data_IF_092575903447
#
_entry.id   IF_092575903447
#
_cell.length_a   1.000
_cell.length_b   1.000
_cell.length_c   1.000
_cell.angle_alpha   90.00
_cell.angle_beta   90.00
_cell.angle_gamma   90.00
#
_symmetry.space_group_name_H-M   'P 1'
#
loop_
_entity.id
_entity.type
_entity.pdbx_description
1 polymer ?
#
# COMPACT_ATOMS: atom_id res chain seq x y z
N UNK A 1 -17.49 -2.82 -11.40
CA UNK A 1 -17.66 -4.11 -11.74
C UNK A 1 -16.96 -4.95 -10.78
N UNK A 2 -17.63 -6.07 -10.05
CA UNK A 2 -17.57 -6.65 -8.65
C UNK A 2 -16.46 -8.01 -9.04
N UNK A 3 -14.83 -7.72 -9.21
CA UNK A 3 -14.21 -8.81 -9.29
C UNK A 3 -13.83 -9.77 -8.45
N UNK A 4 -15.32 -10.73 -8.25
CA UNK A 4 -15.35 -11.37 -7.78
C UNK A 4 -15.00 -13.37 -8.17
N UNK A 5 -13.87 -13.90 -7.85
CA UNK A 5 -13.98 -14.90 -8.87
C UNK A 5 -14.11 -16.02 -7.57
N UNK A 6 -15.47 -16.48 -7.74
CA UNK A 6 -15.94 -17.33 -6.47
C UNK A 6 -14.90 -18.67 -6.53
N UNK A 7 -14.68 -18.89 -5.15
CA UNK A 7 -14.20 -20.29 -5.40
C UNK A 7 -12.08 -19.80 -5.00
N UNK A 8 -11.55 -19.01 -4.51
CA UNK A 8 -10.80 -18.10 -3.76
C UNK A 8 -10.33 -18.86 -2.78
N UNK A 9 -8.42 -19.85 -2.51
CA UNK A 9 -8.54 -20.49 -1.77
C UNK A 9 -8.30 -19.83 -0.27
N UNK A 10 -8.93 -20.54 0.62
CA UNK A 10 -9.17 -19.67 2.28
C UNK A 10 -7.91 -19.62 2.56
N UNK A 11 -6.26 -20.39 2.33
CA UNK A 11 -5.35 -19.96 2.53
C UNK A 11 -4.52 -19.43 1.51
N UNK A 12 -3.84 -17.85 1.76
CA UNK A 12 -2.83 -17.18 1.09
C UNK A 12 -1.88 -18.21 0.72
N UNK A 13 -1.75 -18.87 -0.12
CA UNK A 13 -1.16 -20.23 -0.74
C UNK A 13 -0.25 -19.20 -2.22
N UNK A 14 0.96 -19.96 -2.01
CA UNK A 14 1.97 -20.40 -1.13
C UNK A 14 2.09 -19.33 -0.05
N UNK A 15 2.28 -19.80 1.61
CA UNK A 15 1.98 -18.74 2.49
C UNK A 15 3.69 -18.56 2.38
N UNK A 16 3.85 -16.93 2.69
CA UNK A 16 5.20 -16.38 2.80
C UNK A 16 5.69 -16.57 4.05
N UNK A 17 6.59 -17.25 3.78
CA UNK A 17 7.75 -16.93 5.00
C UNK A 17 8.48 -15.47 4.88
N UNK A 18 8.57 -15.06 5.84
CA UNK A 18 9.05 -13.47 5.80
C UNK A 18 10.40 -13.46 5.87
N UNK A 19 11.07 -12.75 4.65
CA UNK A 19 12.64 -13.23 4.77
C UNK A 19 12.95 -12.49 5.47
N UNK A 20 14.19 -12.97 6.32
CA UNK A 20 14.99 -11.64 7.39
C UNK A 20 15.57 -11.01 6.12
N UNK A 21 15.39 -9.33 6.87
CA UNK A 21 16.30 -8.54 5.88
C UNK A 21 17.50 -8.62 5.72
N UNK A 22 17.87 -8.67 4.35
CA UNK A 22 19.61 -8.62 4.49
C UNK A 22 20.42 -7.24 5.36
N UNK A 23 21.18 -7.22 6.08
CA UNK A 23 22.13 -6.20 6.96
C UNK A 23 22.31 -5.05 5.85
N UNK A 24 22.51 -5.09 4.63
CA UNK A 24 22.89 -4.30 3.40
C UNK A 24 22.17 -4.47 2.28
N UNK A 25 22.70 -3.53 1.85
CA UNK A 25 21.66 -3.31 0.12
C UNK A 25 22.48 -3.63 -0.59
N UNK A 26 22.30 -4.27 -1.89
CA UNK A 26 23.40 -4.63 -2.94
C UNK A 26 23.73 -3.17 -3.38
N UNK A 27 25.11 -2.95 -4.00
CA UNK A 27 25.80 -1.91 -3.95
C UNK A 27 24.79 -1.34 -5.36
N UNK A 28 24.03 -2.32 -6.08
CA UNK A 28 23.42 -1.51 -7.47
C UNK A 28 22.07 -0.71 -6.57
N UNK A 29 20.98 -1.91 -5.71
CA UNK A 29 19.92 -0.61 -4.91
C UNK A 29 20.51 0.51 -3.86
N UNK A 30 22.04 0.23 -3.68
CA UNK A 30 22.25 1.58 -2.71
C UNK A 30 22.26 2.58 -3.89
N UNK A 31 22.98 2.55 -5.27
CA UNK A 31 22.73 3.13 -6.06
C UNK A 31 21.28 4.12 -6.84
N UNK A 32 20.59 2.87 -6.74
CA UNK A 32 19.15 3.48 -6.74
C UNK A 32 19.01 4.28 -6.17
N UNK A 33 19.07 3.97 -4.60
CA UNK A 33 18.12 4.47 -3.40
C UNK A 33 19.05 6.42 -3.70
N UNK A 34 20.21 6.34 -4.02
CA UNK A 34 21.04 7.89 -3.90
C UNK A 34 20.64 8.41 -5.38
N UNK A 35 20.38 8.00 -6.34
CA UNK A 35 19.96 8.30 -7.68
C UNK A 35 18.17 8.99 -7.96
N UNK A 36 17.22 8.40 -6.89
CA UNK A 36 16.07 8.95 -6.64
C UNK A 36 15.92 9.49 -5.54
N UNK A 37 16.88 9.77 -4.38
CA UNK A 37 17.12 10.19 -3.03
C UNK A 37 15.65 10.04 -2.81
N UNK A 38 15.58 8.24 -2.12
CA UNK A 38 14.60 7.75 -1.52
C UNK A 38 15.45 7.66 -0.22
N UNK A 39 14.10 7.79 0.64
CA UNK A 39 14.37 8.08 2.23
C UNK A 39 13.65 6.34 2.73
N UNK A 40 13.99 6.11 3.79
CA UNK A 40 13.27 5.08 4.41
C UNK A 40 11.66 5.62 4.54
N UNK A 41 10.80 4.66 4.37
CA UNK A 41 9.56 5.23 4.62
C UNK A 41 8.88 4.44 5.98
N UNK A 42 8.08 5.29 6.53
CA UNK A 42 7.18 4.81 7.85
C UNK A 42 5.82 3.57 7.71
N UNK A 43 6.00 3.12 6.68
CA UNK A 43 5.22 1.71 6.27
C UNK A 43 6.16 0.73 6.09
N UNK A 44 7.59 1.00 5.62
CA UNK A 44 8.83 -0.24 5.56
C UNK A 44 8.64 0.07 3.94
N UNK A 45 10.18 -0.14 3.79
CA UNK A 45 10.38 0.31 2.21
C UNK A 45 11.44 1.31 1.89
N UNK A 46 11.65 2.31 0.84
CA UNK A 46 11.78 3.51 0.96
C UNK A 46 10.98 3.88 -0.10
N UNK A 47 10.81 5.55 -0.31
CA UNK A 47 10.15 6.24 -0.75
C UNK A 47 10.65 7.81 -1.22
N UNK A 48 10.29 8.40 -2.35
CA UNK A 48 10.67 9.83 -2.55
C UNK A 48 9.20 10.26 -3.37
N UNK A 49 8.76 11.60 -2.64
CA UNK A 49 7.57 12.27 -3.41
C UNK A 49 8.12 12.75 -4.77
N UNK A 50 7.70 12.53 -5.89
CA UNK A 50 8.22 12.89 -7.33
C UNK A 50 7.47 14.30 -7.68
N UNK A 51 6.37 14.39 -7.19
CA UNK A 51 5.20 15.41 -8.16
C UNK A 51 4.06 15.38 -6.72
N UNK A 52 3.69 16.73 -6.76
CA UNK A 52 2.57 17.51 -5.86
C UNK A 52 1.99 18.31 -6.65
N UNK A 53 0.79 18.03 -7.13
CA UNK A 53 -0.03 19.09 -8.12
C UNK A 53 -0.04 20.51 -7.68
N UNK A 54 0.14 21.49 -8.09
CA UNK A 54 -0.21 23.31 -7.95
C UNK A 54 -1.43 24.02 -7.33
N UNK A 55 -2.22 22.46 -8.88
CA UNK A 55 -3.82 22.52 -8.21
C UNK A 55 -4.30 21.94 -6.74
N UNK A 56 -4.69 23.08 -6.52
CA UNK A 56 -5.55 22.40 -4.95
C UNK A 56 -7.49 22.38 -5.18
N UNK A 57 -8.32 21.60 -4.63
CA UNK A 57 -9.31 21.27 -4.52
C UNK A 57 -9.79 20.66 -3.14
N UNK A 58 -11.00 21.55 -2.84
CA UNK A 58 -11.87 21.23 -1.69
C UNK A 58 -11.26 19.68 -1.28
N UNK A 59 -11.24 19.60 -0.35
CA UNK A 59 -10.80 18.14 0.56
C UNK A 59 -12.53 17.15 0.67
N UNK A 60 -12.34 16.12 -0.50
CA UNK A 60 -13.74 15.20 -0.13
C UNK A 60 -14.04 14.26 0.86
N UNK A 61 -13.12 14.87 1.83
CA UNK A 61 -13.40 13.43 3.26
C UNK A 61 -13.92 14.08 4.27
N UNK A 62 -13.79 15.61 4.08
CA UNK A 62 -14.42 16.57 5.39
C UNK A 62 -15.54 15.40 5.83
N UNK A 63 -16.61 15.51 6.91
CA UNK A 63 -17.74 15.05 7.40
C UNK A 63 -18.75 16.40 6.12
N UNK A 64 -19.80 15.87 5.79
CA UNK A 64 -20.83 16.89 4.87
C UNK A 64 -21.40 17.52 5.62
N UNK A 65 -21.48 17.67 7.16
CA UNK A 65 -22.16 18.49 8.06
C UNK A 65 -21.16 18.91 9.16
N UNK A 66 -21.13 20.67 8.46
CA UNK A 66 -20.82 21.62 9.66
C UNK A 66 -20.28 22.72 9.37
N UNK A 67 -21.27 23.75 8.41
CA UNK A 67 -20.98 24.84 8.32
C UNK A 67 -20.95 25.76 9.05
N UNK A 68 -19.51 25.68 10.12
CA UNK A 68 -19.70 26.55 11.28
C UNK A 68 -18.67 26.44 11.96
N UNK A 69 -17.40 24.99 12.04
CA UNK A 69 -16.37 25.31 12.85
C UNK A 69 -15.15 24.68 11.70
N UNK A 70 -14.68 25.79 11.57
CA UNK A 70 -13.48 25.95 10.71
C UNK A 70 -12.64 25.49 11.42
N UNK A 71 -12.27 23.74 11.48
CA UNK A 71 -11.35 22.58 12.07
C UNK A 71 -9.97 23.60 11.20
N UNK A 72 -8.86 23.07 11.25
CA UNK A 72 -7.19 23.76 10.97
C UNK A 72 -7.38 24.34 9.15
N UNK A 73 -7.27 25.11 8.76
CA UNK A 73 -7.66 25.40 7.36
C UNK A 73 -6.66 25.00 7.00
N UNK A 74 -5.32 24.35 7.06
CA UNK A 74 -4.51 23.04 6.08
C UNK A 74 -5.77 22.34 5.98
N UNK A 75 -6.46 22.06 6.48
CA UNK A 75 -7.26 20.71 6.19
C UNK A 75 -8.74 20.46 5.55
N UNK A 76 -8.76 22.01 5.30
CA UNK A 76 -10.06 22.13 4.25
C UNK A 76 -9.84 21.95 2.63
N UNK A 77 -8.32 21.75 2.51
CA UNK A 77 -8.67 21.59 0.71
C UNK A 77 -7.34 20.57 0.47
N UNK A 78 -6.63 19.49 -0.64
CA UNK A 78 -6.02 18.34 -0.85
C UNK A 78 -5.25 19.03 -2.18
N UNK A 79 -4.07 18.84 -2.38
CA UNK A 79 -3.73 18.69 -4.08
C UNK A 79 -4.33 18.21 -4.81
N UNK A 80 -4.45 18.30 -6.17
CA UNK A 80 -5.27 17.58 -6.77
C UNK A 80 -4.89 16.34 -7.01
N UNK A 81 -3.35 15.57 -6.77
CA UNK A 81 -2.51 14.52 -7.10
C UNK A 81 -1.16 14.80 -6.12
N UNK A 82 -0.92 13.63 -5.73
CA UNK A 82 0.76 13.55 -5.54
C UNK A 82 1.16 12.34 -6.01
N UNK A 83 2.60 12.02 -6.59
CA UNK A 83 3.05 10.71 -7.02
C UNK A 83 4.61 10.52 -5.83
N UNK A 84 4.67 9.55 -5.65
CA UNK A 84 5.78 9.09 -5.39
C UNK A 84 6.67 7.71 -6.14
N UNK A 85 7.81 7.61 -5.65
CA UNK A 85 8.73 6.27 -6.22
C UNK A 85 8.43 5.74 -4.64
N UNK A 86 8.20 4.24 -4.55
CA UNK A 86 8.15 3.40 -3.38
C UNK A 86 8.70 2.23 -4.09
N UNK A 87 9.56 1.53 -3.23
CA UNK A 87 10.89 0.43 -3.77
C UNK A 87 10.93 -0.26 -2.32
N UNK A 88 10.91 -1.70 -2.36
CA UNK A 88 10.71 -2.61 -1.65
C UNK A 88 12.29 -3.68 -1.95
N UNK A 89 12.97 -3.32 -1.37
CA UNK A 89 14.42 -4.11 -1.50
C UNK A 89 14.65 -5.30 -0.46
N UNK A 90 15.67 -5.98 -0.87
CA UNK A 90 16.54 -7.42 0.33
C UNK A 90 16.40 -6.77 1.82
N UNK A 91 17.50 -5.70 2.04
CA UNK A 91 16.85 -4.74 3.33
C UNK A 91 15.75 -3.91 3.66
N UNK A 92 14.99 -3.90 3.27
CA UNK A 92 13.60 -3.52 3.03
C UNK A 92 12.71 -4.07 2.56
N UNK A 93 12.19 -5.45 3.16
CA UNK A 93 11.46 -5.83 1.33
C UNK A 93 9.60 -5.96 1.99
N UNK A 94 9.37 -5.24 2.63
CA UNK A 94 8.03 -5.25 3.33
C UNK A 94 7.62 -3.58 3.34
N UNK A 95 6.18 -3.70 2.84
CA UNK A 95 5.56 -2.33 3.03
C UNK A 95 3.94 -3.29 4.06
N UNK A 96 4.15 -2.24 5.21
CA UNK A 96 3.05 -2.63 6.20
C UNK A 96 1.77 -2.45 6.25
N UNK A 97 0.65 -3.12 6.61
CA UNK A 97 -0.47 -2.98 5.94
C UNK A 97 -0.74 -1.47 6.51
N UNK A 98 -1.82 -0.28 5.53
CA UNK A 98 -1.73 0.65 5.60
C UNK A 98 -2.68 1.29 4.80
N UNK A 99 -3.77 2.15 5.07
CA UNK A 99 -5.15 2.67 4.02
C UNK A 99 -4.93 3.93 3.97
N UNK A 100 -5.28 4.34 2.84
CA UNK A 100 -5.60 6.12 2.75
C UNK A 100 -7.47 6.22 2.16
N UNK A 101 -7.31 7.21 2.82
CA UNK A 101 -8.50 7.71 2.09
C UNK A 101 -8.77 7.86 0.38
N UNK A 102 -7.51 8.42 -0.29
CA UNK A 102 -7.94 8.55 -1.65
C UNK A 102 -7.45 7.21 -1.82
N UNK A 103 -7.61 7.18 -3.11
CA UNK A 103 -7.21 6.04 -3.80
C UNK A 103 -6.05 6.29 -4.80
N UNK A 104 -5.05 5.20 -5.02
CA UNK A 104 -3.93 4.98 -5.37
C UNK A 104 -3.94 4.38 -6.61
N UNK A 105 -2.94 4.86 -7.58
CA UNK A 105 -2.90 3.81 -8.78
C UNK A 105 -1.54 3.60 -8.71
N UNK A 106 -1.20 2.46 -9.14
CA UNK A 106 0.43 1.74 -8.83
C UNK A 106 0.92 1.29 -10.12
N UNK A 107 2.00 1.61 -10.40
CA UNK A 107 2.54 1.49 -11.74
C UNK A 107 4.46 0.91 -11.89
N UNK A 108 4.22 -0.43 -12.47
CA UNK A 108 5.73 -0.99 -12.09
C UNK A 108 7.10 -0.44 -12.62
N UNK A 109 7.94 0.01 -11.81
CA UNK A 109 8.97 0.30 -13.10
C UNK A 109 10.21 -0.43 -13.01
N UNK A 110 10.44 -1.86 -12.03
CA UNK A 110 10.89 -2.72 -11.99
C UNK A 110 10.74 -3.82 -11.21
N UNK A 111 11.27 -4.64 -11.19
CA UNK A 111 11.38 -5.96 -10.44
C UNK A 111 9.67 -6.57 -10.13
N UNK A 112 9.52 -7.34 -8.96
CA UNK A 112 8.47 -8.16 -8.73
C UNK A 112 8.08 -8.34 -7.33
N UNK A 113 6.98 -8.22 -7.09
CA UNK A 113 5.93 -8.22 -5.41
C UNK A 113 5.17 -8.77 -5.26
N UNK A 114 4.23 -8.73 -4.20
CA UNK A 114 3.02 -9.45 -4.11
C UNK A 114 2.34 -8.19 -3.24
N UNK A 115 1.15 -7.48 -3.56
CA UNK A 115 0.37 -7.16 -2.91
C UNK A 115 -0.81 -8.18 -1.86
N UNK A 116 -0.92 -7.97 -1.19
CA UNK A 116 -2.36 -8.15 0.12
C UNK A 116 -3.08 -7.10 0.47
N UNK A 117 -4.68 -6.89 -0.01
CA UNK A 117 -5.98 -5.96 0.35
C UNK A 117 -6.68 -6.59 0.82
N UNK A 118 -6.52 -6.06 2.24
CA UNK A 118 -7.95 -6.21 3.51
C UNK A 118 -8.83 -5.08 2.76
N UNK A 119 -10.36 -5.88 2.02
CA UNK A 119 -11.08 -5.01 1.42
C UNK A 119 -12.20 -4.48 2.74
N UNK A 120 -11.57 -3.51 3.42
CA UNK A 120 -12.59 -3.22 5.03
C UNK A 120 -13.80 -2.43 4.88
N UNK A 121 -13.98 -1.98 3.22
CA UNK A 121 -14.88 -1.21 2.95
C UNK A 121 -16.43 -1.88 2.70
N UNK A 122 -15.99 -2.93 2.63
CA UNK A 122 -17.11 -3.90 2.36
C UNK A 122 -18.19 -4.28 3.67
N UNK A 123 -19.00 -4.29 3.18
CA UNK A 123 -20.24 -5.18 4.22
C UNK A 123 -20.04 -6.17 4.94
N UNK A 124 -20.27 -6.45 5.89
CA UNK A 124 -19.79 -7.89 6.98
C UNK A 124 -18.94 -7.69 7.91
N UNK A 125 -18.86 -9.02 8.93
CA UNK A 125 -18.13 -8.87 10.27
C UNK A 125 -16.54 -9.09 9.82
N UNK A 126 -16.34 -10.00 8.61
CA UNK A 126 -14.92 -10.72 8.31
C UNK A 126 -15.08 -10.34 6.92
N UNK A 127 -13.85 -9.20 6.46
CA UNK A 127 -13.51 -8.95 5.08
C UNK A 127 -13.04 -9.91 4.06
N UNK A 128 -13.07 -9.57 3.18
CA UNK A 128 -12.37 -10.26 1.81
C UNK A 128 -11.26 -9.98 2.02
N UNK A 129 -9.96 -10.86 1.64
CA UNK A 129 -8.58 -10.42 1.62
C UNK A 129 -8.42 -10.86 -0.03
N UNK A 130 -7.97 -10.15 -0.47
CA UNK A 130 -7.29 -10.22 -2.00
C UNK A 130 -5.46 -10.56 -2.12
N UNK A 131 -5.35 -11.38 -3.09
CA UNK A 131 -3.71 -11.40 -2.69
C UNK A 131 -3.10 -11.53 -4.76
N UNK A 132 -2.22 -10.26 -5.12
CA UNK A 132 -2.08 -10.83 -6.66
C UNK A 132 -1.00 -10.29 -6.49
N UNK A 133 0.13 -11.00 -7.43
CA UNK A 133 1.34 -10.45 -7.82
C UNK A 133 1.63 -8.98 -9.03
N UNK A 134 2.40 -8.37 -8.70
CA UNK A 134 2.92 -7.09 -9.57
C UNK A 134 4.11 -7.56 -10.33
N UNK A 135 4.01 -7.40 -11.58
CA UNK A 135 5.58 -7.80 -11.97
C UNK A 135 5.17 -7.39 -13.62
N UNK A 136 5.79 -7.27 -14.25
CA UNK A 136 6.09 -8.05 -15.88
C UNK A 136 5.50 -9.26 -16.21
N UNK A 137 5.14 -9.91 -16.02
CA UNK A 137 4.89 -11.46 -16.53
C UNK A 137 3.78 -11.80 -16.77
N UNK A 138 3.03 -10.80 -18.16
CA UNK A 138 1.79 -10.67 -18.25
C UNK A 138 1.17 -12.07 -18.67
N UNK A 139 1.80 -13.11 -19.48
CA UNK A 139 1.32 -14.62 -19.60
C UNK A 139 0.89 -15.23 -18.39
N UNK A 140 1.64 -14.76 -17.03
CA UNK A 140 1.28 -15.82 -15.75
C UNK A 140 0.76 -14.76 -14.91
N UNK A 141 -0.32 -13.45 -15.80
CA UNK A 141 -1.48 -12.85 -15.21
C UNK A 141 -0.42 -11.94 -13.81
N UNK A 142 0.43 -11.12 -14.04
CA UNK A 142 1.21 -10.31 -12.83
C UNK A 142 0.61 -8.74 -13.72
N UNK A 143 0.13 -8.27 -12.82
CA UNK A 143 0.03 -6.80 -12.44
C UNK A 143 0.63 -5.53 -12.83
N UNK A 144 0.90 -4.98 -13.99
CA UNK A 144 2.04 -3.87 -13.93
C UNK A 144 1.44 -2.71 -13.87
N UNK A 145 0.25 -2.13 -13.99
CA UNK A 145 -0.56 -1.41 -13.44
C UNK A 145 -1.91 -1.95 -12.64
N UNK A 146 -2.50 -1.07 -11.22
CA UNK A 146 -3.48 -1.64 -10.83
C UNK A 146 -3.70 -0.62 -9.98
N UNK A 147 -5.28 -0.51 -9.00
CA UNK A 147 -5.76 0.64 -8.71
C UNK A 147 -6.10 -0.19 -7.03
N UNK A 148 -5.82 0.65 -5.72
CA UNK A 148 -6.08 0.54 -4.45
C UNK A 148 -7.42 1.47 -4.45
N UNK A 149 -8.52 1.03 -4.15
CA UNK A 149 -9.32 2.31 -3.72
C UNK A 149 -9.25 2.46 -2.39
N UNK A 150 -10.07 3.76 -1.76
CA UNK A 150 -9.53 4.52 -0.87
C UNK A 150 -10.52 3.47 0.29
N UNK A 151 -10.11 3.40 1.69
CA UNK A 151 -10.73 2.20 2.40
C UNK A 151 -10.50 1.55 2.93
N UNK A 152 -9.14 0.39 2.06
CA UNK A 152 -8.67 -0.78 1.99
C UNK A 152 -7.23 -0.80 2.92
N UNK A 153 -7.12 -1.45 3.17
CA UNK A 153 -5.70 -1.95 3.92
C UNK A 153 -4.89 -2.43 2.87
N UNK A 154 -3.82 -2.04 2.68
CA UNK A 154 -2.91 -2.77 1.48
C UNK A 154 -1.84 -2.49 2.58
N UNK A 155 -0.80 -3.82 2.48
CA UNK A 155 0.42 -4.31 2.21
C UNK A 155 0.90 -4.63 1.14
N UNK A 156 2.41 -5.05 0.86
CA UNK A 156 3.10 -5.68 0.01
C UNK A 156 4.54 -5.89 0.45
N UNK A 157 5.12 -6.88 -0.14
CA UNK A 157 6.40 -7.14 -0.32
C UNK A 157 7.31 -8.17 -1.82
N UNK A 158 8.40 -8.28 -1.20
CA UNK A 158 9.29 -8.13 -2.18
C UNK A 158 9.45 -9.64 -2.44
N UNK A 159 9.00 -10.43 -3.79
CA UNK A 159 9.16 -11.66 -4.13
C UNK A 159 10.21 -11.98 -5.06
N UNK A 160 11.39 -12.50 -4.39
CA UNK A 160 12.56 -12.85 -5.90
C UNK A 160 13.17 -11.38 -6.34
N UNK A 161 14.38 -11.72 -7.02
CA UNK A 161 15.09 -10.70 -7.05
C UNK A 161 16.12 -9.52 -6.30
N UNK A 162 16.34 -8.44 -6.14
CA UNK A 162 17.02 -7.50 -5.49
C UNK A 162 15.86 -6.55 -5.16
N UNK A 163 15.09 -5.89 -5.47
CA UNK A 163 13.89 -5.48 -5.60
C UNK A 163 12.90 -4.88 -6.25
N UNK A 164 11.84 -4.21 -5.83
CA UNK A 164 10.61 -3.93 -6.28
C UNK A 164 10.45 -2.57 -6.54
N UNK A 165 10.58 -1.52 -7.50
CA UNK A 165 10.57 -0.34 -7.86
C UNK A 165 9.07 0.31 -8.27
N UNK A 166 8.26 1.00 -7.55
CA UNK A 166 6.89 0.96 -8.47
C UNK A 166 6.58 2.67 -8.61
N UNK A 167 5.90 3.45 -8.41
CA UNK A 167 5.26 4.53 -9.08
C UNK A 167 3.76 4.71 -8.44
N UNK A 168 3.20 5.26 -7.59
CA UNK A 168 2.27 5.81 -7.37
C UNK A 168 1.59 6.89 -7.14
N UNK A 169 0.56 7.44 -7.67
CA UNK A 169 -0.31 8.39 -7.91
C UNK A 169 -1.52 8.21 -6.89
N UNK A 170 -1.21 8.93 -5.79
CA UNK A 170 -2.58 9.17 -4.88
C UNK A 170 -3.68 10.20 -5.70
N UNK A 171 -4.71 10.21 -6.00
CA UNK A 171 -6.13 11.14 -5.84
C UNK A 171 -7.32 11.01 -5.05
N UNK A 172 -7.76 12.10 -4.45
CA UNK A 172 -6.57 13.47 -4.21
C UNK A 172 -5.51 13.40 -3.55
N UNK A 173 -4.44 14.53 -3.66
CA UNK A 173 -2.51 14.25 -3.14
C UNK A 173 -2.86 14.15 -1.85
N UNK A 174 -1.93 12.75 -1.35
CA UNK A 174 -1.47 12.73 -0.16
C UNK A 174 -1.53 13.34 0.94
N UNK A 175 -2.47 13.19 1.71
CA UNK A 175 -2.05 13.85 3.21
C UNK A 175 -1.97 12.88 4.39
N UNK A 176 -1.24 13.05 5.26
CA UNK A 176 -0.72 12.20 6.58
C UNK A 176 -2.53 12.30 7.30
N UNK A 177 -3.23 13.29 7.54
CA UNK A 177 -4.55 12.99 7.82
C UNK A 177 -5.29 12.20 7.14
N UNK A 178 -4.90 11.61 6.21
CA UNK A 178 -6.23 10.31 5.20
C UNK A 178 -5.26 9.19 5.58
N UNK A 179 -4.08 8.95 6.30
CA UNK A 179 -3.38 7.83 6.22
C UNK A 179 -3.86 7.17 7.45
N UNK A 180 -4.01 5.79 7.50
CA UNK A 180 -3.65 5.01 8.97
C UNK A 180 -3.11 3.79 8.73
N UNK A 181 -2.72 3.03 9.79
CA UNK A 181 -2.01 2.23 9.79
C UNK A 181 -2.98 0.93 10.69
N UNK A 182 -3.11 -0.91 10.02
CA UNK A 182 -3.94 -1.50 10.20
C UNK A 182 -3.01 -2.05 11.82
N UNK A 183 -3.67 -2.37 12.69
CA UNK A 183 -3.16 -2.57 14.39
C UNK A 183 -3.76 -4.04 14.42
N UNK A 184 -2.81 -4.58 15.30
CA UNK A 184 -3.43 -6.11 15.91
C UNK A 184 -4.69 -6.38 15.47
N UNK A 185 -5.07 -5.74 16.88
CA UNK A 185 -6.25 -5.89 17.17
C UNK A 185 -7.08 -5.62 16.24
N UNK A 186 -7.46 -4.65 14.79
CA UNK A 186 -7.94 -4.47 13.86
C UNK A 186 -7.62 -5.76 12.98
N UNK A 187 -6.38 -6.10 12.52
CA UNK A 187 -6.63 -7.47 12.04
C UNK A 187 -7.39 -8.44 12.56
N UNK A 188 -7.03 -8.60 14.01
CA UNK A 188 -8.09 -9.95 14.73
C UNK A 188 -9.59 -9.56 14.39
N UNK A 189 -9.82 -8.09 14.17
CA UNK A 189 -11.38 -7.88 14.16
C UNK A 189 -11.76 -8.41 12.56
N UNK A 190 -11.17 -7.74 11.75
CA UNK A 190 -11.09 -7.86 10.05
C UNK A 190 -11.36 -8.95 9.54
N UNK A 191 -10.71 -10.10 10.15
CA UNK A 191 -10.34 -11.25 8.94
C UNK A 191 -10.26 -12.23 10.03
N UNK A 192 -10.73 -13.74 9.60
CA UNK A 192 -10.31 -15.02 10.26
C UNK A 192 -9.74 -15.55 10.93
N UNK A 193 -9.48 -16.42 12.14
CA UNK A 193 -8.53 -16.64 12.51
C UNK A 193 -7.08 -16.89 11.79
N UNK A 194 -7.73 -17.97 11.06
CA UNK A 194 -6.02 -18.23 10.20
C UNK A 194 -5.47 -17.61 9.27
N UNK A 195 -6.54 -16.58 8.97
CA UNK A 195 -5.53 -15.08 8.31
C UNK A 195 -5.34 -14.13 9.35
N UNK A 196 -5.43 -14.27 10.68
CA UNK A 196 -4.61 -13.50 11.56
C UNK A 196 -3.33 -14.11 11.59
N UNK A 197 -2.52 -15.57 11.75
CA UNK A 197 -1.41 -15.93 11.97
C UNK A 197 -1.04 -15.88 10.16
N UNK A 198 -1.45 -15.92 9.17
CA UNK A 198 -0.52 -15.70 7.75
C UNK A 198 -0.60 -14.49 7.36
N UNK A 199 -1.35 -13.46 8.61
CA UNK A 199 -0.83 -11.71 8.09
C UNK A 199 -0.27 -10.90 9.09
N UNK A 200 0.07 -11.67 9.86
CA UNK A 200 0.31 -10.19 11.34
C UNK A 200 1.76 -9.69 10.75
N UNK A 201 2.59 -10.62 10.25
CA UNK A 201 3.83 -10.31 10.39
C UNK A 201 3.89 -8.78 9.37
N UNK A 202 2.81 -8.45 8.32
CA UNK A 202 2.34 -7.40 8.10
C UNK A 202 2.16 -6.26 8.56
N UNK A 203 1.67 -6.62 10.11
CA UNK A 203 0.74 -5.63 11.06
C UNK A 203 2.22 -4.73 11.36
N UNK A 204 2.73 -3.69 10.85
CA UNK A 204 3.73 -2.58 11.68
C UNK A 204 3.64 -3.42 13.69
N UNK A 205 4.87 -3.44 13.25
CA UNK A 205 5.06 -3.75 14.88
C UNK A 205 5.70 -2.29 15.58
N UNK A 206 4.67 -1.80 17.12
CA UNK A 206 5.28 -0.91 17.73
C UNK A 206 6.17 -1.01 18.29
#
# INVERSE_FOLDING_TARGET
>A
MSSTIPGAPSKLTPIYTPRHPSAEESPSTQSLIAALNLQPHIEGGYFAEIDRNPLVIPNPFLPQENEGDAGDDDDAVRNASTSIYYLLSRGAPQGCFHRNKGRTVHTVIEGRGRYVLIHADEEGEKKRVESFVVGRDFERGEKSVWVVEGGKFKGSYLIGGERLLVSETVVPGFEYADHDFLTRDGLERLVKEEQVEELEWLVRRS
#
